data_IF_967106108937
#
_entry.id   IF_967106108937
#
_cell.length_a   1.000
_cell.length_b   1.000
_cell.length_c   1.000
_cell.angle_alpha   90.00
_cell.angle_beta   90.00
_cell.angle_gamma   90.00
#
_symmetry.space_group_name_H-M   'P 1'
#
loop_
_entity.id
_entity.type
_entity.pdbx_description
1 polymer ?
#
# COMPACT_ATOMS: atom_id res chain seq x y z
N UNK A 1 14.78 39.57 41.42
CA UNK A 1 14.10 38.36 40.86
C UNK A 1 14.40 38.11 39.41
N UNK A 2 15.47 37.25 39.24
CA UNK A 2 16.24 36.64 38.04
C UNK A 2 14.67 36.02 37.26
N UNK A 3 14.34 36.53 35.93
CA UNK A 3 13.62 35.67 35.22
C UNK A 3 14.35 34.70 34.11
N UNK A 4 14.48 33.53 34.32
CA UNK A 4 15.56 32.49 33.59
C UNK A 4 14.76 32.47 32.50
N UNK A 5 14.98 33.39 31.01
CA UNK A 5 14.92 33.10 29.64
C UNK A 5 15.24 31.65 30.12
N UNK A 6 14.09 30.41 29.25
CA UNK A 6 14.22 29.32 28.67
C UNK A 6 14.33 29.68 27.51
N UNK A 7 15.53 29.31 26.87
CA UNK A 7 16.04 29.08 25.46
C UNK A 7 15.72 28.14 24.98
N UNK A 8 14.26 28.09 24.51
CA UNK A 8 13.77 26.16 23.70
C UNK A 8 15.13 26.18 22.72
N UNK A 9 16.03 25.05 22.90
CA UNK A 9 16.75 24.55 21.92
C UNK A 9 16.51 24.32 20.85
N UNK A 10 16.43 24.82 19.70
CA UNK A 10 16.14 24.44 18.41
C UNK A 10 16.36 22.96 17.77
N UNK A 11 17.08 22.01 18.64
CA UNK A 11 17.46 20.61 18.55
C UNK A 11 16.56 19.73 17.85
N UNK A 12 14.87 19.98 18.49
CA UNK A 12 13.97 19.22 18.19
C UNK A 12 13.25 19.30 16.59
N UNK A 13 13.87 19.87 15.60
CA UNK A 13 13.51 19.62 13.89
C UNK A 13 13.54 19.07 13.73
N UNK A 14 12.76 17.90 12.62
CA UNK A 14 12.41 16.68 12.12
C UNK A 14 13.41 16.96 10.99
N UNK A 15 14.00 16.62 9.77
CA UNK A 15 14.47 16.66 8.53
C UNK A 15 13.12 17.20 7.48
N UNK A 16 13.16 18.12 7.15
CA UNK A 16 12.32 18.35 6.27
C UNK A 16 11.68 17.61 5.01
N UNK A 17 12.92 16.67 4.98
CA UNK A 17 13.04 15.35 3.67
C UNK A 17 13.82 14.38 3.90
N UNK A 18 12.87 13.09 3.32
CA UNK A 18 13.79 12.32 3.86
C UNK A 18 15.57 11.79 3.38
N UNK A 19 15.72 11.43 4.54
CA UNK A 19 17.30 11.16 4.04
C UNK A 19 17.76 10.00 3.08
N UNK A 20 18.47 9.66 2.84
CA UNK A 20 19.06 8.61 2.20
C UNK A 20 19.19 7.55 2.67
N UNK A 21 19.19 7.56 4.17
CA UNK A 21 18.96 6.23 4.84
C UNK A 21 17.47 6.09 4.66
N UNK A 22 16.48 7.17 4.86
CA UNK A 22 15.06 6.88 4.90
C UNK A 22 14.73 6.85 3.69
N UNK A 23 14.86 6.65 2.83
CA UNK A 23 14.85 5.78 1.38
C UNK A 23 15.16 4.74 1.11
N UNK A 24 16.31 4.26 1.94
CA UNK A 24 16.83 3.22 1.59
C UNK A 24 15.87 2.12 2.79
N UNK A 25 15.12 2.18 3.41
CA UNK A 25 14.82 1.67 4.54
C UNK A 25 13.31 1.38 3.79
N UNK A 26 12.77 2.50 3.26
CA UNK A 26 11.43 2.74 2.35
C UNK A 26 11.21 1.35 1.82
N UNK A 27 12.51 1.46 1.04
CA UNK A 27 12.21 0.66 -0.39
C UNK A 27 12.58 -0.91 0.15
N UNK A 28 13.47 -0.88 1.33
CA UNK A 28 13.49 -2.57 1.94
C UNK A 28 12.54 -2.79 2.11
N UNK A 29 10.75 -1.89 3.12
CA UNK A 29 10.32 -2.15 3.75
C UNK A 29 9.00 -2.63 2.42
N UNK A 30 9.45 -1.55 0.88
CA UNK A 30 8.36 -1.99 0.04
C UNK A 30 8.69 -3.21 -0.49
N UNK A 31 9.97 -3.86 -0.22
CA UNK A 31 10.19 -4.79 -0.93
C UNK A 31 9.95 -5.90 -0.19
N UNK A 32 9.86 -5.95 1.07
CA UNK A 32 9.33 -7.14 2.03
C UNK A 32 7.93 -7.18 2.35
N UNK A 33 7.01 -5.83 2.06
CA UNK A 33 5.51 -6.03 1.78
C UNK A 33 5.05 -6.80 0.79
N UNK A 34 5.92 -6.48 -0.43
CA UNK A 34 5.73 -6.87 -1.68
C UNK A 34 5.93 -8.85 -2.07
N UNK A 35 6.85 -9.25 -0.96
CA UNK A 35 7.44 -10.49 -0.89
C UNK A 35 6.65 -10.85 -0.19
N UNK A 36 6.05 -10.79 0.72
CA UNK A 36 4.98 -11.20 1.53
C UNK A 36 3.50 -11.66 0.95
N UNK A 37 3.51 -10.13 0.88
CA UNK A 37 1.80 -10.01 -0.31
C UNK A 37 1.73 -11.09 -1.26
N UNK A 38 2.64 -11.40 -1.92
CA UNK A 38 3.07 -12.52 -3.46
C UNK A 38 2.84 -14.02 -2.66
N UNK A 39 3.73 -14.21 -1.66
CA UNK A 39 3.88 -15.30 -1.03
C UNK A 39 2.47 -16.00 -0.23
N UNK A 40 2.16 -15.19 0.62
CA UNK A 40 0.64 -15.28 0.97
C UNK A 40 -0.15 -15.20 -0.01
N UNK A 41 -0.27 -15.28 -1.63
CA UNK A 41 -1.46 -15.24 -2.49
C UNK A 41 -1.76 -16.88 -2.67
N UNK A 42 -2.81 -16.60 -3.20
CA UNK A 42 -2.61 -18.59 -3.60
C UNK A 42 -2.89 -18.31 -4.90
N UNK A 43 -2.44 -19.59 -5.71
CA UNK A 43 -1.99 -19.99 -7.08
C UNK A 43 -2.73 -18.94 -8.12
N UNK A 44 -3.89 -19.18 -8.05
CA UNK A 44 -5.14 -18.05 -9.03
C UNK A 44 -4.40 -16.95 -9.04
N UNK A 45 -4.18 -16.21 -7.68
CA UNK A 45 -3.89 -15.08 -7.69
C UNK A 45 -2.50 -14.61 -8.12
N UNK A 46 -1.77 -15.99 -7.75
CA UNK A 46 -0.02 -15.35 -8.32
C UNK A 46 -0.12 -15.52 -9.85
N UNK A 47 -0.90 -16.40 -10.12
CA UNK A 47 -0.88 -16.29 -11.80
C UNK A 47 -1.66 -15.04 -12.31
N UNK A 48 -2.48 -14.61 -11.65
CA UNK A 48 -3.73 -13.59 -12.49
C UNK A 48 -2.08 -12.30 -12.18
N UNK A 49 -1.39 -12.37 -11.09
CA UNK A 49 -0.18 -10.95 -10.81
C UNK A 49 0.44 -11.12 -11.56
N UNK A 50 1.25 -12.26 -11.97
CA UNK A 50 1.94 -12.64 -12.68
C UNK A 50 2.56 -12.31 -14.15
N UNK A 51 0.76 -11.88 -15.07
CA UNK A 51 0.47 -11.33 -15.87
C UNK A 51 0.05 -9.56 -15.71
N UNK A 52 0.21 -9.20 -14.85
CA UNK A 52 0.02 -8.29 -14.12
C UNK A 52 1.40 -6.99 -13.97
N UNK A 53 1.40 -5.50 -13.77
CA UNK A 53 2.36 -5.27 -13.36
C UNK A 53 2.01 -4.59 -12.14
N UNK A 54 2.66 -4.84 -11.20
CA UNK A 54 2.44 -4.68 -9.48
C UNK A 54 3.50 -4.34 -8.76
N UNK A 55 3.19 -3.44 -7.67
CA UNK A 55 4.17 -2.95 -6.91
C UNK A 55 3.54 -2.67 -6.18
N UNK A 56 3.98 -2.58 -4.33
CA UNK A 56 3.45 -1.81 -3.30
C UNK A 56 4.25 -0.02 -2.70
N UNK A 57 3.23 0.52 -2.44
CA UNK A 57 4.81 2.16 -2.36
C UNK A 57 3.55 2.20 -0.80
N UNK A 58 4.63 3.00 0.18
CA UNK A 58 3.72 3.35 1.31
C UNK A 58 4.20 4.68 1.45
N UNK A 59 3.93 5.41 0.04
CA UNK A 59 4.16 7.15 0.00
C UNK A 59 2.39 7.74 0.66
N UNK A 60 2.18 8.55 1.44
CA UNK A 60 1.32 9.30 1.55
C UNK A 60 0.95 9.10 3.00
N UNK A 61 1.66 8.25 3.78
CA UNK A 61 0.76 7.82 5.14
C UNK A 61 -0.39 6.42 5.13
N UNK A 62 -0.25 5.53 3.55
CA UNK A 62 -0.73 4.27 4.05
C UNK A 62 0.14 3.80 3.09
N UNK A 63 -0.30 2.16 3.09
CA UNK A 63 0.32 1.14 2.37
C UNK A 63 -0.38 1.11 0.65
N UNK A 64 0.07 1.12 0.00
CA UNK A 64 -0.82 1.05 -1.54
C UNK A 64 -0.09 -0.04 -2.28
N UNK A 65 -0.75 -1.14 -2.36
CA UNK A 65 -0.58 -2.31 -3.53
C UNK A 65 -0.90 -1.32 -5.20
N UNK A 66 -0.41 -1.44 -5.75
CA UNK A 66 -0.96 -0.77 -7.32
C UNK A 66 -0.62 -1.61 -8.34
N UNK A 67 -2.05 -2.24 -8.83
CA UNK A 67 -2.12 -3.01 -9.99
C UNK A 67 -2.11 -2.62 -11.69
N UNK A 68 -1.19 -2.59 -12.38
CA UNK A 68 -1.35 -2.33 -13.97
C UNK A 68 -2.22 -3.31 -14.81
N UNK A 69 -3.08 -3.44 -15.02
CA UNK A 69 -3.40 -4.57 -16.13
C UNK A 69 -3.42 -4.46 -17.54
N UNK A 70 -2.71 -5.49 -17.93
CA UNK A 70 -2.59 -5.28 -19.44
C UNK A 70 -3.93 -4.77 -20.55
N UNK A 71 -5.06 -5.80 -20.01
CA UNK A 71 -6.42 -5.77 -20.88
C UNK A 71 -7.39 -5.74 -19.85
N UNK A 72 -8.89 -5.53 -20.50
CA UNK A 72 -9.96 -5.31 -19.30
C UNK A 72 -10.16 -6.48 -18.73
N UNK A 73 -9.72 -7.67 -19.63
CA UNK A 73 -10.44 -8.72 -19.30
C UNK A 73 -9.25 -9.21 -17.69
N UNK A 74 -8.07 -9.41 -17.57
CA UNK A 74 -7.01 -9.08 -16.63
C UNK A 74 -7.54 -8.01 -15.50
N UNK A 75 -8.02 -6.83 -15.83
CA UNK A 75 -8.46 -5.96 -15.03
C UNK A 75 -9.96 -6.36 -14.07
N UNK A 76 -10.70 -6.89 -15.17
CA UNK A 76 -12.04 -7.54 -14.33
C UNK A 76 -11.81 -8.53 -13.22
N UNK A 77 -10.87 -9.26 -13.65
CA UNK A 77 -10.44 -10.64 -12.85
C UNK A 77 -9.52 -10.37 -11.65
N UNK A 78 -9.04 -9.20 -11.61
CA UNK A 78 -8.46 -8.43 -10.45
C UNK A 78 -9.09 -8.20 -9.75
N UNK A 79 -10.23 -6.82 -9.83
CA UNK A 79 -11.47 -6.56 -9.51
C UNK A 79 -11.67 -7.74 -8.61
N UNK A 80 -11.93 -8.74 -9.36
CA UNK A 80 -13.49 -10.11 -8.79
C UNK A 80 -12.37 -10.53 -7.65
N UNK A 81 -10.96 -10.45 -7.49
CA UNK A 81 -10.08 -10.49 -6.20
C UNK A 81 -9.81 -9.92 -5.18
N UNK A 82 -10.44 -8.39 -5.45
CA UNK A 82 -10.11 -7.48 -4.28
C UNK A 82 -10.48 -8.06 -2.93
N UNK A 83 -11.67 -8.29 -2.58
CA UNK A 83 -11.77 -8.91 -1.32
C UNK A 83 -10.68 -9.91 -0.52
N UNK A 84 -9.81 -10.98 -1.31
CA UNK A 84 -9.14 -11.61 -0.59
C UNK A 84 -8.15 -11.36 -0.67
N UNK A 85 -7.71 -10.63 -1.86
CA UNK A 85 -6.38 -9.58 -1.22
C UNK A 85 -6.49 -8.60 -0.44
N UNK A 86 -7.35 -7.85 -0.26
CA UNK A 86 -7.72 -7.21 1.07
C UNK A 86 -7.76 -8.22 2.52
N UNK A 87 -7.81 -8.94 2.53
CA UNK A 87 -7.83 -9.43 3.54
C UNK A 87 -6.47 -9.98 4.24
N UNK A 88 -5.90 -10.50 2.99
CA UNK A 88 -4.16 -10.70 3.39
C UNK A 88 -3.71 -9.26 3.51
N UNK A 89 -3.56 -8.36 2.60
CA UNK A 89 -3.18 -7.29 3.51
C UNK A 89 -3.32 -6.69 4.69
N UNK A 90 -4.83 -6.48 5.37
CA UNK A 90 -5.11 -6.78 6.61
C UNK A 90 -4.60 -7.34 7.53
N UNK A 91 -3.94 -8.59 7.57
CA UNK A 91 -3.22 -8.98 8.19
C UNK A 91 -1.66 -8.69 8.43
N UNK A 92 -0.93 -8.00 7.35
CA UNK A 92 0.15 -6.86 7.44
C UNK A 92 0.56 -5.76 7.84
N UNK A 93 -0.77 -5.01 7.40
CA UNK A 93 -0.83 -3.70 7.70
C UNK A 93 -2.32 -2.95 8.07
N UNK A 94 -2.18 -1.97 9.13
CA UNK A 94 -3.22 -1.25 9.63
C UNK A 94 -3.93 -0.41 8.65
N UNK A 95 -3.18 0.25 8.08
CA UNK A 95 -3.62 1.23 6.77
C UNK A 95 -3.25 1.05 5.60
N UNK A 96 -3.93 0.49 4.95
CA UNK A 96 -3.74 0.31 3.44
C UNK A 96 -4.81 0.52 2.34
N UNK A 97 -4.53 0.82 1.06
CA UNK A 97 -5.13 0.78 -0.29
C UNK A 97 -4.92 -0.26 -0.89
N UNK A 98 -5.32 -0.60 -2.12
CA UNK A 98 -5.31 -1.35 -3.16
C UNK A 98 -5.93 -0.34 -4.37
N UNK A 99 -4.87 -0.42 -5.39
CA UNK A 99 -5.42 0.47 -6.60
C UNK A 99 -5.16 -0.44 -7.84
N UNK A 100 -6.71 -0.52 -8.73
CA UNK A 100 -5.89 -1.28 -9.67
C UNK A 100 -6.34 -0.23 -10.96
N UNK A 101 -5.23 -0.14 -11.99
CA UNK A 101 -5.43 0.35 -12.88
C UNK A 101 -5.51 -0.33 -14.22
N UNK A 102 -6.84 0.23 -14.98
CA UNK A 102 -6.85 -0.58 -16.46
C UNK A 102 -5.86 0.00 -17.31
N UNK A 103 -5.85 -0.78 -18.63
CA UNK A 103 -4.93 -0.47 -19.85
C UNK A 103 -5.06 1.20 -19.87
N UNK A 104 -3.51 1.79 -20.54
CA UNK A 104 -3.85 3.24 -20.55
C UNK A 104 -4.76 3.61 -21.36
N UNK A 105 -5.51 4.56 -21.28
CA UNK A 105 -6.91 5.45 -22.10
C UNK A 105 -8.35 4.54 -21.86
N UNK A 106 -8.24 3.61 -21.21
CA UNK A 106 -9.17 2.58 -21.08
C UNK A 106 -10.00 2.95 -19.81
N UNK A 107 -9.72 3.94 -19.04
CA UNK A 107 -10.48 4.13 -17.58
C UNK A 107 -9.97 5.13 -16.65
N UNK A 108 -10.56 5.08 -15.62
CA UNK A 108 -9.68 5.58 -14.18
C UNK A 108 -9.31 4.19 -13.65
N UNK A 109 -8.80 4.90 -12.55
CA UNK A 109 -8.35 3.10 -11.49
C UNK A 109 -9.24 3.06 -10.36
N UNK A 110 -9.52 2.50 -9.96
CA UNK A 110 -10.17 1.85 -8.99
C UNK A 110 -9.92 1.77 -8.07
N UNK A 111 -10.04 2.39 -6.41
CA UNK A 111 -9.77 2.32 -5.04
C UNK A 111 -10.35 1.74 -4.39
N UNK A 112 -9.69 1.20 -3.46
CA UNK A 112 -9.93 0.13 -2.08
C UNK A 112 -9.41 1.01 -1.29
N UNK A 113 -10.26 1.12 -0.19
CA UNK A 113 -9.69 1.23 1.22
C UNK A 113 -9.67 -0.36 1.91
N UNK A 114 -8.55 -1.13 2.12
CA UNK A 114 -8.47 -2.21 3.12
C UNK A 114 -8.84 -2.16 4.60
N UNK A 115 -8.45 -0.94 5.12
CA UNK A 115 -8.80 -0.51 6.47
C UNK A 115 -10.42 -0.91 6.39
N UNK A 116 -11.29 -0.06 6.02
CA UNK A 116 -12.11 -0.71 5.92
C UNK A 116 -13.06 -1.59 5.74
N UNK A 117 -12.67 -2.83 5.18
CA UNK A 117 -13.10 -4.40 5.36
C UNK A 117 -13.37 -4.77 6.66
N UNK A 118 -12.42 -4.40 7.70
CA UNK A 118 -12.78 -4.77 9.01
C UNK A 118 -14.24 -4.61 9.43
N UNK A 119 -14.95 -3.56 9.08
CA UNK A 119 -16.25 -3.08 9.33
C UNK A 119 -17.08 -3.88 9.05
N UNK A 120 -17.03 -4.79 7.84
CA UNK A 120 -17.56 -6.18 7.46
C UNK A 120 -17.77 -7.25 7.77
N UNK A 121 -16.67 -7.44 8.88
CA UNK A 121 -17.02 -8.64 9.92
C UNK A 121 -17.93 -8.83 10.88
N UNK A 122 -18.33 -7.34 11.10
CA UNK A 122 -18.69 -7.43 11.91
C UNK A 122 -20.82 -7.46 12.20
N UNK A 123 -20.94 -7.71 11.18
CA UNK A 123 -22.18 -7.97 10.56
C UNK A 123 -22.76 -9.24 9.98
N UNK A 124 -21.44 -10.70 10.12
CA UNK A 124 -21.58 -12.29 9.72
C UNK A 124 -21.45 -13.01 11.09
#
# INVERSE_FOLDING_TARGET
MNRHRFDFSGDDSHPMQPTSADIILRQQLEYSLSKYFYEGCDRTLQNLLSNCRWYVTTQANAMTLVIECPDQVTNWRVLQKLVPMGKLINQMVSSAKIRVCPPEGEGVPFEMRVDELSVYRDMA
#
